data_IF_598763201875
#
_entry.id   IF_598763201875
#
_cell.length_a   1.000
_cell.length_b   1.000
_cell.length_c   1.000
_cell.angle_alpha   90.00
_cell.angle_beta   90.00
_cell.angle_gamma   90.00
#
_symmetry.space_group_name_H-M   'P 1'
#
loop_
_entity.id
_entity.type
_entity.pdbx_description
1 polymer ?
#
# COMPACT_ATOMS: atom_id res chain seq x y z
N UNK A 1 -9.07 -24.90 15.68
CA UNK A 1 -8.36 -24.23 14.98
C UNK A 1 -9.24 -23.14 14.69
N UNK A 2 -10.76 -22.66 13.96
CA UNK A 2 -11.30 -22.03 14.28
C UNK A 2 -11.73 -20.69 15.63
N UNK A 3 -11.31 -21.13 16.39
CA UNK A 3 -11.48 -20.07 17.74
C UNK A 3 -10.28 -19.65 18.18
N UNK A 4 -9.03 -19.88 17.69
CA UNK A 4 -7.58 -19.32 17.34
C UNK A 4 -8.20 -17.90 16.42
N UNK A 5 -8.81 -18.17 15.54
CA UNK A 5 -8.90 -17.24 14.47
C UNK A 5 -10.39 -15.98 15.30
N UNK A 6 -10.94 -16.67 15.66
CA UNK A 6 -12.02 -15.85 16.40
C UNK A 6 -11.62 -15.41 17.63
N UNK A 7 -10.70 -15.77 18.24
CA UNK A 7 -9.95 -15.16 19.63
C UNK A 7 -9.22 -13.67 18.81
N UNK A 8 -8.30 -13.67 17.92
CA UNK A 8 -7.48 -13.02 17.42
C UNK A 8 -8.03 -11.69 16.77
N UNK A 9 -9.39 -12.45 16.10
CA UNK A 9 -10.37 -11.10 15.44
C UNK A 9 -10.73 -10.01 16.68
N UNK A 10 -11.26 -10.51 18.07
CA UNK A 10 -11.18 -10.19 18.64
C UNK A 10 -10.52 -9.32 19.84
N UNK A 11 -8.89 -9.78 19.95
CA UNK A 11 -8.08 -9.18 20.24
C UNK A 11 -7.49 -7.97 19.32
N UNK A 12 -7.47 -7.89 18.37
CA UNK A 12 -7.14 -7.40 17.06
C UNK A 12 -8.22 -6.70 16.12
N UNK A 13 -9.38 -5.85 16.58
CA UNK A 13 -10.24 -5.60 15.34
C UNK A 13 -10.01 -4.82 14.19
N UNK A 14 -9.01 -3.93 15.02
CA UNK A 14 -8.91 -2.65 13.94
C UNK A 14 -7.84 -3.67 12.86
N UNK A 15 -6.57 -4.52 13.01
CA UNK A 15 -5.87 -5.26 12.18
C UNK A 15 -6.88 -5.75 10.87
N UNK A 16 -7.76 -6.78 12.19
CA UNK A 16 -8.81 -7.44 11.28
C UNK A 16 -10.00 -7.06 10.17
N UNK A 17 -10.37 -5.73 10.68
CA UNK A 17 -11.25 -4.86 9.63
C UNK A 17 -10.27 -4.09 8.33
N UNK A 18 -9.46 -4.31 8.85
CA UNK A 18 -8.38 -3.66 7.63
C UNK A 18 -8.03 -4.61 6.75
N UNK A 19 -7.75 -6.21 7.25
CA UNK A 19 -8.02 -6.98 5.91
C UNK A 19 -9.16 -7.05 5.26
N UNK A 20 -10.15 -6.96 6.15
CA UNK A 20 -11.92 -6.94 4.95
C UNK A 20 -12.26 -5.60 4.81
N UNK A 21 -12.18 -5.22 4.85
CA UNK A 21 -12.16 -4.04 4.12
C UNK A 21 -11.29 -4.21 2.44
N UNK A 22 -10.42 -4.31 2.61
CA UNK A 22 -10.01 -4.98 0.94
C UNK A 22 -10.91 -5.55 0.36
N UNK A 23 -12.29 -6.02 0.27
CA UNK A 23 -12.79 -6.78 -0.56
C UNK A 23 -13.76 -6.08 -1.03
N UNK A 24 -14.04 -4.65 -0.52
CA UNK A 24 -15.00 -3.41 -0.85
C UNK A 24 -14.32 -3.12 -1.89
N UNK A 25 -12.93 -2.69 -2.23
CA UNK A 25 -12.39 -1.99 -3.74
C UNK A 25 -12.70 -3.09 -4.13
N UNK A 26 -11.70 -4.37 -4.33
CA UNK A 26 -11.56 -5.52 -5.33
C UNK A 26 -13.31 -6.27 -5.88
N UNK A 27 -14.50 -6.06 -5.11
CA UNK A 27 -15.93 -6.43 -5.55
C UNK A 27 -16.42 -4.99 -6.21
N UNK A 28 -15.96 -3.87 -5.94
CA UNK A 28 -16.58 -2.83 -6.76
C UNK A 28 -15.38 -2.67 -8.24
N UNK A 29 -14.44 -2.71 -8.33
CA UNK A 29 -13.54 -3.02 -9.09
C UNK A 29 -14.49 -4.04 -10.29
N UNK A 30 -14.76 -5.63 -10.19
CA UNK A 30 -15.63 -6.55 -10.26
C UNK A 30 -16.93 -5.91 -11.42
N UNK A 31 -17.52 -5.16 -10.36
CA UNK A 31 -18.70 -4.71 -10.60
C UNK A 31 -19.30 -3.68 -11.73
N UNK A 32 -18.18 -2.86 -11.44
CA UNK A 32 -18.13 -1.88 -12.58
C UNK A 32 -17.49 -1.42 -13.66
N UNK A 33 -16.25 -3.05 -13.97
CA UNK A 33 -16.10 -3.56 -15.16
C UNK A 33 -14.65 -2.54 -15.19
N UNK A 34 -14.17 -2.13 -13.93
CA UNK A 34 -12.98 -0.75 -13.80
C UNK A 34 -11.92 -1.69 -14.55
N UNK A 35 -11.77 -3.20 -14.38
CA UNK A 35 -10.29 -3.77 -14.65
C UNK A 35 -10.20 -3.54 -16.40
N UNK A 36 -11.38 -2.91 -17.09
CA UNK A 36 -10.63 -2.80 -18.77
C UNK A 36 -9.66 -2.05 -18.65
N UNK A 37 -9.38 -0.47 -17.62
CA UNK A 37 -8.49 0.43 -18.14
C UNK A 37 -7.32 -0.51 -17.29
N UNK A 38 -6.14 -0.31 -17.90
CA UNK A 38 -4.71 -0.83 -17.18
C UNK A 38 -4.47 -0.79 -15.95
N UNK A 39 -4.68 0.53 -15.48
CA UNK A 39 -4.28 1.35 -14.38
C UNK A 39 -5.23 0.39 -13.18
N UNK A 40 -6.30 0.44 -13.43
CA UNK A 40 -7.15 0.07 -12.36
C UNK A 40 -7.04 -2.20 -12.43
N UNK A 41 -6.61 -2.38 -13.36
CA UNK A 41 -6.26 -3.90 -13.42
C UNK A 41 -5.01 -3.82 -12.89
N UNK A 42 -3.98 -3.10 -12.60
CA UNK A 42 -2.87 -3.45 -11.86
C UNK A 42 -3.59 -2.67 -10.28
N UNK A 43 -3.89 -1.60 -10.22
CA UNK A 43 -4.87 -1.89 -8.62
C UNK A 43 -5.36 -2.96 -8.00
N UNK A 44 -6.02 -3.57 -9.51
CA UNK A 44 -6.71 -5.00 -9.07
C UNK A 44 -5.67 -5.63 -8.64
N UNK A 45 -4.97 -6.17 -9.22
CA UNK A 45 -3.88 -7.57 -8.92
C UNK A 45 -3.16 -7.22 -7.52
N UNK A 46 -2.63 -5.20 -7.58
CA UNK A 46 -2.50 -5.06 -6.15
C UNK A 46 -3.06 -5.60 -4.90
N UNK A 47 -4.25 -5.35 -5.29
CA UNK A 47 -5.29 -5.39 -4.10
C UNK A 47 -5.75 -7.04 -3.87
N UNK A 48 -5.47 -7.96 -5.03
CA UNK A 48 -5.36 -9.48 -4.76
C UNK A 48 -4.34 -9.66 -3.96
N UNK A 49 -2.98 -9.71 -4.33
CA UNK A 49 -1.89 -9.59 -3.77
C UNK A 49 -1.65 -9.64 -2.12
N UNK A 50 -2.47 -7.98 -1.97
CA UNK A 50 -2.41 -7.24 -0.63
C UNK A 50 -3.28 -8.35 0.26
N UNK A 51 -4.18 -8.34 -0.15
CA UNK A 51 -5.67 -9.51 0.50
C UNK A 51 -4.75 -10.58 0.49
N UNK A 52 -4.08 -11.51 -0.17
CA UNK A 52 -3.10 -12.94 -0.13
C UNK A 52 -2.34 -12.91 0.97
N UNK A 53 -1.80 -11.97 0.79
CA UNK A 53 -0.65 -11.58 2.24
C UNK A 53 -0.98 -11.36 3.37
N UNK A 54 -2.04 -10.52 3.61
CA UNK A 54 -2.95 -10.10 4.71
C UNK A 54 -3.27 -11.03 5.54
N UNK A 55 -4.16 -12.10 4.76
CA UNK A 55 -4.24 -13.56 5.11
C UNK A 55 -3.64 -14.32 5.32
N UNK A 56 -2.44 -14.30 4.92
CA UNK A 56 -1.25 -14.86 5.48
C UNK A 56 -0.47 -14.36 6.39
N UNK A 57 -0.38 -13.18 6.66
CA UNK A 57 0.55 -12.47 7.60
C UNK A 57 -0.99 -13.18 9.16
N UNK A 58 -2.10 -12.47 8.54
CA UNK A 58 -3.34 -12.97 9.79
C UNK A 58 -3.26 -14.79 10.27
N UNK A 59 -2.91 -15.21 9.64
CA UNK A 59 -3.00 -16.86 9.82
C UNK A 59 -1.68 -16.83 10.43
N UNK A 60 -0.58 -16.51 10.54
CA UNK A 60 0.81 -16.23 11.14
C UNK A 60 0.73 -15.97 12.57
N UNK A 61 0.00 -14.65 12.20
CA UNK A 61 -0.33 -13.99 13.73
C UNK A 61 -1.52 -14.46 14.58
N UNK A 62 -1.99 -15.33 13.86
CA UNK A 62 -2.87 -16.26 14.98
C UNK A 62 -2.55 -17.16 15.54
N UNK A 63 -1.74 -17.86 14.73
CA UNK A 63 -0.38 -19.14 14.84
C UNK A 63 0.84 -18.61 15.42
N UNK A 64 0.87 -17.26 16.51
CA UNK A 64 1.94 -17.05 16.96
C UNK A 64 3.44 -16.84 15.80
N UNK A 65 3.45 -17.40 14.76
CA UNK A 65 4.54 -17.43 13.81
C UNK A 65 5.13 -15.82 13.24
N UNK A 66 5.89 -15.80 13.05
CA UNK A 66 6.52 -14.59 12.71
C UNK A 66 6.25 -14.54 11.20
N UNK A 67 5.47 -12.58 11.32
CA UNK A 67 5.27 -12.90 9.89
C UNK A 67 5.72 -11.64 9.10
N UNK A 68 6.90 -11.27 9.69
CA UNK A 68 8.25 -9.58 9.28
C UNK A 68 8.58 -10.16 7.60
N UNK A 69 9.29 -11.63 7.19
CA UNK A 69 9.03 -11.61 5.81
C UNK A 69 8.17 -11.61 4.58
N UNK A 70 6.91 -11.56 5.16
CA UNK A 70 6.00 -11.19 4.12
C UNK A 70 5.44 -9.64 3.93
N UNK A 71 5.79 -9.14 5.60
CA UNK A 71 5.67 -7.71 5.41
C UNK A 71 6.64 -6.88 4.38
N UNK A 72 8.38 -7.56 4.79
CA UNK A 72 8.95 -6.84 3.83
C UNK A 72 8.95 -7.08 2.55
N UNK A 73 8.59 -8.68 2.13
CA UNK A 73 8.49 -8.65 0.52
C UNK A 73 7.42 -7.84 -0.20
N UNK A 74 6.26 -7.53 0.40
CA UNK A 74 5.08 -6.64 0.11
C UNK A 74 5.70 -5.78 0.14
N UNK A 75 6.62 -4.85 0.25
CA UNK A 75 7.43 -3.84 0.06
C UNK A 75 7.53 -3.43 -1.48
N UNK A 76 7.75 -4.51 -2.23
CA UNK A 76 8.21 -4.96 -3.57
C UNK A 76 7.04 -4.91 -4.19
N UNK A 77 6.38 -5.67 -3.87
CA UNK A 77 5.30 -5.93 -4.65
C UNK A 77 4.19 -4.37 -4.93
N UNK A 78 4.21 -4.58 -3.60
CA UNK A 78 3.73 -2.74 -3.43
C UNK A 78 3.85 -1.84 -4.17
N UNK A 79 5.47 -1.36 -4.46
CA UNK A 79 5.75 -0.30 -4.65
C UNK A 79 5.62 -0.63 -6.27
N UNK A 80 6.03 -2.00 -7.26
CA UNK A 80 6.36 -2.20 -8.36
C UNK A 80 4.49 -2.07 -9.13
N UNK A 81 3.46 -2.36 -8.43
CA UNK A 81 2.42 -2.32 -8.82
C UNK A 81 1.58 -1.28 -8.76
N UNK A 82 2.23 -0.36 -7.49
CA UNK A 82 1.41 1.22 -7.91
C UNK A 82 1.88 1.93 -7.92
N UNK A 83 3.46 1.77 -8.72
CA UNK A 83 4.02 2.92 -9.78
C UNK A 83 3.89 2.79 -11.07
N UNK A 84 3.38 1.12 -11.51
CA UNK A 84 2.98 0.31 -12.49
C UNK A 84 1.71 1.17 -12.92
N UNK A 85 0.50 1.65 -12.43
CA UNK A 85 -0.64 2.17 -12.15
C UNK A 85 -0.30 3.71 -12.59
N UNK A 86 0.60 4.52 -11.93
CA UNK A 86 1.09 5.66 -12.54
C UNK A 86 1.53 5.64 -14.25
N UNK A 87 2.25 4.33 -14.31
CA UNK A 87 2.73 4.43 -15.72
C UNK A 87 2.12 4.55 -16.70
N UNK A 88 0.75 3.95 -16.71
CA UNK A 88 -0.48 4.48 -17.46
C UNK A 88 -1.23 5.29 -17.24
N UNK A 89 -1.02 6.53 -16.27
CA UNK A 89 -1.68 7.60 -16.38
C UNK A 89 -1.05 8.88 -16.20
N UNK A 90 0.01 8.96 -16.59
CA UNK A 90 0.91 9.93 -16.55
C UNK A 90 0.82 10.39 -18.29
N UNK A 91 0.41 11.21 -18.37
CA UNK A 91 0.25 11.59 -20.15
C UNK A 91 2.19 12.17 -20.54
N UNK A 92 3.06 12.95 -19.28
CA UNK A 92 4.50 12.99 -19.71
C UNK A 92 5.46 11.96 -19.58
N UNK A 93 5.54 11.77 -20.98
CA UNK A 93 6.52 10.52 -21.81
C UNK A 93 8.04 10.42 -21.40
N UNK A 94 8.05 11.57 -20.77
CA UNK A 94 9.36 11.81 -19.91
C UNK A 94 9.26 11.19 -18.68
N UNK A 95 8.43 11.44 -17.84
CA UNK A 95 7.94 10.91 -16.37
C UNK A 95 8.21 9.39 -16.26
N UNK A 96 7.26 9.19 -17.05
CA UNK A 96 7.09 7.33 -17.61
C UNK A 96 8.31 6.62 -17.53
N UNK A 97 8.99 6.86 -18.33
CA UNK A 97 10.91 6.48 -18.54
C UNK A 97 10.97 6.42 -17.39
N UNK A 98 10.86 7.39 -16.40
CA UNK A 98 11.73 6.80 -15.24
C UNK A 98 11.35 6.03 -14.18
N UNK A 99 10.45 5.54 -14.56
CA UNK A 99 9.00 4.92 -13.49
C UNK A 99 10.00 3.16 -13.52
N UNK A 100 10.01 2.97 -14.17
CA UNK A 100 10.86 1.29 -15.23
C UNK A 100 12.35 1.24 -13.83
N UNK A 101 12.95 2.00 -14.11
CA UNK A 101 14.22 1.95 -14.10
C UNK A 101 14.11 2.08 -12.76
N UNK A 102 13.21 3.32 -12.01
CA UNK A 102 13.16 3.51 -10.16
C UNK A 102 12.41 2.35 -9.75
N UNK A 103 11.57 1.75 -10.60
CA UNK A 103 10.85 -0.24 -9.71
C UNK A 103 11.88 -0.88 -9.75
N UNK A 104 13.04 -1.02 -10.91
CA UNK A 104 13.73 -2.27 -10.95
C UNK A 104 14.83 -1.66 -9.35
N UNK A 105 15.40 -0.40 -9.67
CA UNK A 105 16.21 0.34 -8.75
C UNK A 105 16.10 -0.15 -7.23
N UNK A 106 14.41 0.14 -6.84
CA UNK A 106 14.28 0.13 -5.51
C UNK A 106 13.85 -1.32 -5.19
N UNK A 107 13.53 -2.52 -6.01
CA UNK A 107 13.80 -3.60 -6.20
C UNK A 107 14.99 -4.50 -5.23
N UNK A 108 16.31 -3.86 -6.06
CA UNK A 108 17.63 -4.22 -5.99
C UNK A 108 17.85 -3.48 -4.38
N UNK A 109 17.29 -2.39 -4.60
CA UNK A 109 17.38 -1.75 -3.17
C UNK A 109 17.28 -2.36 -1.71
N UNK A 110 15.88 -2.72 -2.58
CA UNK A 110 14.90 -3.48 -0.78
C UNK A 110 15.39 -4.88 -0.43
N UNK A 111 16.16 -5.54 -1.57
CA UNK A 111 16.10 -6.83 -1.56
C UNK A 111 17.90 -6.63 -0.58
N UNK A 112 18.86 -5.74 -0.71
CA UNK A 112 19.64 -5.25 -0.23
C UNK A 112 19.37 -5.26 1.18
N UNK A 113 18.31 -4.15 1.89
CA UNK A 113 17.89 -3.87 2.97
C UNK A 113 17.58 -4.95 3.52
N UNK A 114 16.73 -6.16 2.88
CA UNK A 114 15.70 -7.04 3.58
C UNK A 114 17.39 -7.86 4.40
N UNK A 115 18.35 -8.32 3.36
CA UNK A 115 20.00 -9.16 3.76
C UNK A 115 20.38 -7.90 4.58
N UNK A 116 20.35 -6.70 4.71
CA UNK A 116 21.20 -6.47 5.57
C UNK A 116 20.35 -6.23 6.54
N UNK A 117 19.31 -6.36 7.26
CA UNK A 117 18.63 -6.30 8.28
C UNK A 117 18.68 -7.58 8.92
N UNK A 118 18.23 -8.44 8.01
CA UNK A 118 18.32 -10.21 8.39
C UNK A 118 19.32 -10.90 7.86
N UNK A 119 20.35 -10.97 8.29
CA UNK A 119 22.04 -12.11 7.86
C UNK A 119 21.23 -13.54 8.14
N UNK A 120 20.72 -14.13 8.62
CA UNK A 120 20.05 -15.37 8.81
C UNK A 120 18.34 -15.42 8.32
N UNK A 121 18.60 -15.37 6.63
CA UNK A 121 17.19 -15.71 5.97
C UNK A 121 16.41 -17.00 6.55
N UNK A 122 17.29 -17.84 6.60
CA UNK A 122 16.25 -19.18 6.92
C UNK A 122 16.21 -19.11 8.52
N UNK A 123 16.25 -18.41 9.53
CA UNK A 123 15.89 -17.72 11.02
C UNK A 123 14.68 -17.18 10.74
N UNK A 124 13.67 -17.49 10.13
CA UNK A 124 12.21 -16.92 10.19
C UNK A 124 11.52 -16.35 11.38
N UNK A 125 11.86 -16.89 12.81
CA UNK A 125 11.78 -16.18 14.53
C UNK A 125 12.78 -15.37 14.41
N UNK A 126 13.35 -14.64 13.42
CA UNK A 126 14.40 -13.11 14.06
C UNK A 126 14.21 -12.28 13.34
N UNK A 127 13.55 -12.54 12.28
CA UNK A 127 13.20 -11.40 11.21
C UNK A 127 12.83 -10.55 11.73
N UNK A 128 13.20 -9.07 11.00
CA UNK A 128 12.95 -7.68 11.79
C UNK A 128 12.48 -7.03 10.25
N UNK A 129 11.71 -5.94 10.98
CA UNK A 129 11.17 -4.89 9.37
C UNK A 129 12.36 -4.42 8.98
N UNK A 130 12.08 -4.17 7.61
CA UNK A 130 13.55 -3.49 7.20
C UNK A 130 13.56 -2.02 7.10
N UNK A 131 14.92 -1.68 7.20
CA UNK A 131 15.14 0.19 8.15
C UNK A 131 14.99 1.12 7.05
N UNK A 132 15.13 1.00 6.04
CA UNK A 132 15.16 2.04 4.87
C UNK A 132 14.00 1.84 3.93
N UNK A 133 13.94 1.06 3.16
CA UNK A 133 12.95 0.35 2.41
C UNK A 133 11.66 1.12 2.30
N UNK A 134 10.89 0.82 3.91
CA UNK A 134 9.60 1.41 3.63
C UNK A 134 9.55 2.85 3.46
N UNK A 135 10.56 3.96 4.40
CA UNK A 135 10.23 5.36 4.65
C UNK A 135 10.68 5.23 2.86
N UNK A 136 12.22 5.26 1.82
CA UNK A 136 12.30 5.38 0.39
C UNK A 136 10.89 4.65 0.05
N UNK A 137 9.99 3.89 -0.05
CA UNK A 137 8.82 3.56 -0.67
C UNK A 137 8.20 4.93 -0.50
N UNK A 138 7.90 5.37 0.68
CA UNK A 138 7.05 6.10 1.11
C UNK A 138 7.62 7.78 0.21
N UNK A 139 8.64 8.16 0.54
CA UNK A 139 8.69 9.16 -0.51
C UNK A 139 8.46 8.95 -1.75
N UNK A 140 9.45 7.77 -2.32
CA UNK A 140 8.71 7.76 -4.07
C UNK A 140 7.45 7.69 -4.32
N UNK A 141 6.49 6.66 -3.56
CA UNK A 141 5.01 7.15 -3.64
C UNK A 141 4.54 8.17 -3.64
N UNK A 142 4.67 9.36 -2.39
CA UNK A 142 4.58 10.81 -2.48
C UNK A 142 5.00 11.48 -3.81
N UNK A 143 5.89 11.36 -3.74
CA UNK A 143 6.80 12.07 -5.22
C UNK A 143 6.12 11.66 -6.28
N UNK A 144 5.42 10.22 -6.85
CA UNK A 144 4.70 10.01 -7.57
C UNK A 144 2.95 10.58 -8.09
N UNK A 145 2.66 10.96 -6.53
CA UNK A 145 1.69 11.31 -6.32
C UNK A 145 1.17 13.13 -6.45
N UNK A 146 2.26 13.41 -5.98
CA UNK A 146 2.48 15.04 -5.99
C UNK A 146 2.58 15.19 -7.55
N UNK A 147 3.42 14.60 -8.08
CA UNK A 147 3.85 14.82 -9.70
C UNK A 147 2.51 14.98 -10.55
N UNK A 148 1.83 13.99 -10.36
CA UNK A 148 0.40 13.77 -10.34
C UNK A 148 -0.45 14.55 -10.43
N UNK A 149 -0.57 15.03 -9.05
CA UNK A 149 -1.25 15.92 -8.98
C UNK A 149 -1.39 17.24 -9.83
N UNK A 150 -0.18 17.90 -9.95
CA UNK A 150 0.71 18.88 -10.50
C UNK A 150 0.26 18.60 -12.11
N UNK A 151 0.67 17.45 -12.71
CA UNK A 151 -0.25 17.49 -13.81
C UNK A 151 -1.58 17.39 -14.20
N UNK A 152 -1.88 16.75 -13.08
CA UNK A 152 -3.83 17.15 -13.32
C UNK A 152 -4.48 18.58 -13.47
N UNK A 153 -3.71 19.66 -12.20
CA UNK A 153 -3.59 20.84 -11.98
C UNK A 153 -3.48 21.69 -13.25
N UNK A 154 -2.29 21.17 -13.67
CA UNK A 154 -1.64 22.24 -14.80
C UNK A 154 -2.34 21.85 -16.61
N UNK A 155 -2.86 20.56 -16.76
CA UNK A 155 -3.73 20.49 -17.42
C UNK A 155 -5.09 21.34 -18.00
N UNK A 156 -5.80 21.64 -16.57
CA UNK A 156 -6.93 22.51 -16.78
C UNK A 156 -8.39 21.52 -17.36
N UNK A 157 -7.69 20.10 -17.96
CA UNK A 157 -9.01 19.43 -18.70
C UNK A 157 -10.31 18.83 -17.82
N UNK A 158 -10.11 18.84 -16.31
CA UNK A 158 -11.26 18.27 -15.74
C UNK A 158 -12.01 19.30 -14.64
N UNK A 159 -13.16 19.76 -15.23
CA UNK A 159 -14.07 20.73 -14.56
C UNK A 159 -14.43 20.42 -13.36
N UNK A 160 -14.30 18.95 -12.41
CA UNK A 160 -14.62 18.68 -11.10
C UNK A 160 -13.59 17.68 -11.00
N UNK A 161 -12.68 18.03 -9.70
CA UNK A 161 -11.53 16.89 -9.37
C UNK A 161 -12.04 15.52 -8.78
N UNK A 162 -13.25 16.01 -8.08
CA UNK A 162 -13.94 14.83 -6.77
C UNK A 162 -14.93 13.85 -8.02
N UNK A 163 -14.72 13.95 -9.19
CA UNK A 163 -15.74 13.23 -9.86
C UNK A 163 -14.73 12.10 -10.98
N UNK A 164 -13.40 12.93 -11.04
CA UNK A 164 -12.23 11.93 -11.10
C UNK A 164 -11.66 10.67 -9.93
N UNK A 165 -12.53 9.05 -10.38
CA UNK A 165 -11.86 8.07 -9.89
C UNK A 165 -10.30 8.15 -9.48
N UNK A 166 -9.35 8.44 -10.39
CA UNK A 166 -8.01 8.01 -9.99
C UNK A 166 -7.43 9.66 -8.81
N UNK A 167 -8.17 10.46 -8.72
CA UNK A 167 -7.81 11.42 -7.86
C UNK A 167 -7.96 10.85 -6.30
N UNK A 168 -9.65 10.15 -6.01
CA UNK A 168 -9.49 9.62 -4.76
C UNK A 168 -8.46 8.80 -4.45
N UNK A 169 -8.24 7.48 -5.37
CA UNK A 169 -7.27 6.41 -5.30
C UNK A 169 -5.64 7.51 -4.61
N UNK A 170 -5.34 8.49 -5.60
CA UNK A 170 -3.73 9.12 -5.29
C UNK A 170 -4.06 10.09 -3.97
N UNK A 171 -5.71 10.41 -3.17
CA UNK A 171 -5.66 10.97 -2.46
C UNK A 171 -5.86 9.76 -0.98
N UNK A 172 -6.08 8.74 -1.11
CA UNK A 172 -6.07 7.72 -0.39
C UNK A 172 -4.49 7.55 -0.10
N UNK A 173 -4.11 6.82 -1.21
CA UNK A 173 -2.34 6.94 -1.13
C UNK A 173 -1.86 7.77 -0.15
N UNK A 174 -1.91 9.15 -0.34
CA UNK A 174 -0.81 9.92 0.01
C UNK A 174 -1.40 10.00 1.55
N UNK A 175 -2.34 9.92 2.51
CA UNK A 175 -2.68 9.85 3.12
C UNK A 175 -2.16 9.00 4.27
N UNK A 176 -2.41 7.64 3.33
CA UNK A 176 -1.59 6.26 3.75
C UNK A 176 0.24 6.56 3.76
N UNK A 177 0.64 6.95 2.73
CA UNK A 177 2.33 7.13 2.83
C UNK A 177 2.49 7.97 3.45
N UNK A 178 1.70 9.24 3.19
CA UNK A 178 2.12 10.14 4.31
C UNK A 178 2.36 9.81 5.89
N UNK A 179 1.52 9.00 6.42
CA UNK A 179 1.52 8.29 7.63
C UNK A 179 2.41 7.81 8.40
N UNK A 180 2.97 6.85 6.96
CA UNK A 180 3.83 6.27 6.94
C UNK A 180 5.29 6.63 7.34
N UNK A 181 5.68 7.93 6.63
CA UNK A 181 7.09 8.62 6.81
C UNK A 181 7.12 8.81 8.12
N UNK A 182 5.83 9.34 8.63
CA UNK A 182 6.33 9.53 10.37
C UNK A 182 6.46 8.45 11.48
N UNK A 183 5.50 7.32 11.08
CA UNK A 183 5.81 6.58 12.22
C UNK A 183 6.58 5.35 11.72
N UNK A 184 7.03 5.11 10.31
CA UNK A 184 8.17 4.03 10.24
C UNK A 184 9.41 4.60 11.01
N UNK A 185 10.25 5.99 11.79
CA UNK A 185 11.63 6.22 12.27
C UNK A 185 10.90 6.48 13.74
N UNK A 186 9.41 6.30 14.15
CA UNK A 186 9.32 6.38 15.21
C UNK A 186 8.79 5.09 15.88
N UNK A 187 8.43 3.97 15.30
CA UNK A 187 8.68 2.94 15.87
C UNK A 187 10.46 2.10 15.58
N UNK A 188 11.11 2.77 14.66
CA UNK A 188 12.69 1.82 15.08
C UNK A 188 13.15 2.62 15.97
N UNK A 189 13.06 3.63 16.48
CA UNK A 189 13.68 4.63 17.33
C UNK A 189 12.61 3.62 19.00
N UNK A 190 11.61 3.69 18.97
CA UNK A 190 11.24 2.85 19.90
C UNK A 190 11.33 1.64 20.60
N UNK A 191 11.66 1.09 18.86
CA UNK A 191 12.40 -0.99 19.44
C UNK A 191 13.76 -0.47 20.00
N UNK A 192 14.62 0.88 19.67
CA UNK A 192 15.94 0.69 19.97
C UNK A 192 16.17 1.25 21.76
N UNK A 193 15.49 1.51 21.65
CA UNK A 193 15.49 3.01 23.38
C UNK A 193 14.92 1.58 24.50
N UNK A 194 15.98 1.45 25.38
CA UNK A 194 16.15 0.89 26.73
C UNK A 194 14.77 0.72 27.61
N UNK A 195 14.29 2.21 27.46
CA UNK A 195 13.24 2.40 28.25
C UNK A 195 12.10 2.21 27.34
N UNK A 196 11.23 1.19 27.82
CA UNK A 196 9.85 0.76 27.00
C UNK A 196 8.81 1.86 26.98
N UNK A 197 9.32 2.46 25.75
CA UNK A 197 8.14 3.40 25.78
C UNK A 197 6.94 2.44 25.22
N UNK A 198 5.77 3.00 25.69
CA UNK A 198 4.08 2.57 25.84
C UNK A 198 4.09 2.71 24.29
N UNK A 199 4.49 2.26 23.20
CA UNK A 199 4.05 2.75 21.99
C UNK A 199 2.51 2.71 22.17
N UNK A 200 1.53 1.96 22.39
CA UNK A 200 0.58 2.37 22.50
C UNK A 200 -0.61 2.34 21.34
N UNK A 201 -1.26 3.37 21.23
CA UNK A 201 -1.74 4.09 20.16
C UNK A 201 -1.27 4.01 18.67
N UNK A 202 -0.12 4.23 18.91
CA UNK A 202 1.23 4.42 17.59
C UNK A 202 1.03 2.80 16.63
N UNK A 203 0.92 2.21 16.97
CA UNK A 203 1.43 0.61 16.60
C UNK A 203 -0.30 0.55 15.66
N UNK A 204 -1.42 1.36 16.25
CA UNK A 204 -2.80 0.82 15.53
C UNK A 204 -2.46 1.81 14.57
N UNK A 205 -1.58 3.23 14.28
CA UNK A 205 -1.81 4.18 13.57
C UNK A 205 -2.08 3.84 11.67
N UNK A 206 -1.21 2.71 11.72
CA UNK A 206 -0.95 2.47 10.09
C UNK A 206 -2.11 1.91 9.61
N UNK A 207 -2.83 0.94 10.15
CA UNK A 207 -4.06 0.37 9.70
C UNK A 207 -5.54 1.27 10.01
N UNK A 208 -5.57 2.14 10.72
CA UNK A 208 -6.31 3.30 10.61
C UNK A 208 -6.39 4.01 9.34
N UNK A 209 -5.30 4.35 8.98
CA UNK A 209 -4.71 5.36 7.55
C UNK A 209 -4.76 3.68 6.50
N UNK A 210 -4.95 2.45 6.62
CA UNK A 210 -4.89 1.83 5.91
C UNK A 210 -6.27 1.79 5.44
N UNK A 211 -7.15 1.58 6.23
CA UNK A 211 -8.99 1.48 6.61
C UNK A 211 -9.37 2.78 5.66
N UNK A 212 -8.36 4.11 5.79
CA UNK A 212 -8.93 5.25 5.26
C UNK A 212 -8.65 5.38 3.66
N UNK A 213 -7.03 4.72 3.67
CA UNK A 213 -6.85 4.77 2.18
C UNK A 213 -7.68 3.74 1.37
N UNK A 214 -8.23 2.54 1.77
CA UNK A 214 -9.29 1.52 1.10
C UNK A 214 -10.45 2.20 0.92
N UNK A 215 -10.84 2.67 1.81
CA UNK A 215 -12.24 3.69 1.11
C UNK A 215 -12.05 4.54 1.06
N UNK A 216 -11.12 5.39 0.30
CA UNK A 216 -11.25 6.59 -0.46
C UNK A 216 -10.93 6.02 -2.01
N UNK A 217 -10.15 4.73 -1.96
CA UNK A 217 -9.83 3.69 -3.12
C UNK A 217 -11.44 3.27 -3.42
N UNK A 218 -11.91 2.66 -2.42
CA UNK A 218 -12.84 2.70 -2.73
C UNK A 218 -14.46 3.26 -3.73
N UNK A 219 -14.52 4.68 -3.02
CA UNK A 219 -15.41 5.88 -3.24
C UNK A 219 -14.71 6.01 -4.70
N UNK A 220 -13.73 6.03 -4.99
CA UNK A 220 -12.92 6.46 -6.57
C UNK A 220 -13.16 5.52 -7.37
N UNK A 221 -13.28 4.04 -6.99
CA UNK A 221 -13.44 3.28 -8.18
C UNK A 221 -15.04 3.38 -8.26
N UNK A 222 -16.13 4.12 -6.94
CA UNK A 222 -17.64 4.03 -7.14
C UNK A 222 -18.10 4.87 -8.15
N UNK A 223 -16.83 5.78 -8.24
CA UNK A 223 -17.46 6.74 -9.22
C UNK A 223 -17.03 6.69 -11.20
N UNK A 224 -16.16 5.37 -10.89
CA UNK A 224 -15.69 4.47 -12.45
C UNK A 224 -16.97 4.78 -12.96
N UNK A 225 -16.93 5.24 -14.31
CA UNK A 225 -17.91 4.82 -15.53
C UNK A 225 -17.37 4.46 -16.74
N UNK A 226 -17.19 2.93 -16.77
CA UNK A 226 -16.55 2.94 -18.14
C UNK A 226 -17.08 3.47 -19.72
N UNK A 227 -18.32 4.24 -19.78
CA UNK A 227 -18.87 4.82 -20.91
C UNK A 227 -17.86 6.65 -21.20
N UNK A 228 -17.30 6.36 -20.22
CA UNK A 228 -16.76 7.64 -19.88
C UNK A 228 -15.47 8.02 -19.72
N UNK A 229 -14.59 6.79 -19.53
CA UNK A 229 -13.00 6.49 -19.19
C UNK A 229 -12.32 6.22 -20.40
N UNK A 230 -13.21 5.76 -21.79
CA UNK A 230 -12.98 5.14 -22.33
C UNK A 230 -12.55 6.07 -23.96
N UNK A 231 -12.87 7.06 -23.88
CA UNK A 231 -12.61 8.25 -24.17
C UNK A 231 -11.16 9.21 -24.30
N UNK A 232 -10.55 8.70 -23.46
CA UNK A 232 -9.27 9.67 -23.54
C UNK A 232 -8.17 8.71 -23.32
#
# INVERSE_FOLDING_TARGET
MLQKYLFYFQYDLLSSISVIITLVPITLIYQRKAYADPSFRLLLLFLLVKLIIDLLMFHCAATRVNNLVLFNVTIIFRYILMSGMFYYKFENKQVTKFIMPLSVGFSFFTLWDIWYCNPDILNLHLHQIVKYSLTVESLLMIFWILLYFKELIGSLKVPNLLTFPFFWICSGLLLYYSSLIFIAPTLHYATQWDVRLDIGLLDRIPYIFDIISITLISLGISLFSARYYARH
#
